data_IF_550128355679
#
_entry.id   IF_550128355679
#
_cell.length_a   1.000
_cell.length_b   1.000
_cell.length_c   1.000
_cell.angle_alpha   90.00
_cell.angle_beta   90.00
_cell.angle_gamma   90.00
#
_symmetry.space_group_name_H-M   'P 1'
#
loop_
_entity.id
_entity.type
_entity.pdbx_description
1 polymer ?
#
# COMPACT_ATOMS: atom_id res chain seq x y z
N UNK A 1 18.85 -4.98 -17.11
CA UNK A 1 18.24 -6.01 -17.06
C UNK A 1 17.14 -6.36 -17.68
N UNK A 2 17.54 -7.67 -18.95
CA UNK A 2 16.53 -7.99 -19.70
C UNK A 2 15.32 -8.50 -19.55
N UNK A 3 13.95 -7.85 -20.25
CA UNK A 3 12.48 -8.48 -20.08
C UNK A 3 11.96 -9.82 -19.97
N UNK A 4 12.94 -10.93 -19.78
CA UNK A 4 12.51 -12.58 -19.92
C UNK A 4 12.89 -12.57 -18.38
N UNK A 5 13.56 -12.10 -17.66
CA UNK A 5 14.10 -12.47 -15.96
C UNK A 5 13.54 -11.72 -15.19
N UNK A 6 11.86 -10.50 -15.41
CA UNK A 6 11.15 -10.16 -14.80
C UNK A 6 10.10 -11.00 -14.07
N UNK A 7 9.90 -11.98 -15.16
CA UNK A 7 8.73 -12.95 -14.95
C UNK A 7 9.25 -14.17 -13.89
N UNK A 8 10.50 -14.16 -13.59
CA UNK A 8 11.19 -15.23 -12.64
C UNK A 8 10.91 -14.56 -11.05
N UNK A 9 10.87 -13.43 -10.97
CA UNK A 9 10.89 -12.76 -9.79
C UNK A 9 9.77 -12.74 -8.24
N UNK A 10 9.98 -13.48 -7.63
CA UNK A 10 9.22 -13.83 -6.79
C UNK A 10 8.32 -12.86 -6.58
N UNK A 11 6.81 -13.02 -6.49
CA UNK A 11 5.37 -12.90 -6.30
C UNK A 11 5.09 -11.37 -5.45
N UNK A 12 5.95 -11.41 -4.55
CA UNK A 12 6.19 -10.36 -3.45
C UNK A 12 6.87 -8.85 -4.27
N UNK A 13 7.78 -9.17 -5.37
CA UNK A 13 7.86 -8.16 -5.63
C UNK A 13 7.41 -6.86 -7.07
N UNK A 14 6.26 -8.21 -7.38
CA UNK A 14 5.39 -7.27 -8.20
C UNK A 14 3.88 -6.72 -8.21
N UNK A 15 3.92 -5.48 -8.53
CA UNK A 15 2.82 -4.45 -8.33
C UNK A 15 1.79 -5.20 -8.31
N UNK A 16 1.37 -6.12 -8.58
CA UNK A 16 0.27 -7.34 -8.69
C UNK A 16 -0.45 -7.56 -6.94
N UNK A 17 0.76 -7.88 -6.22
CA UNK A 17 -0.23 -7.21 -4.72
C UNK A 17 -0.95 -6.45 -4.32
N UNK A 18 -0.64 -5.30 -4.95
CA UNK A 18 -1.64 -4.19 -4.65
C UNK A 18 -3.05 -4.37 -5.47
N UNK A 19 -3.64 -5.10 -6.16
CA UNK A 19 -4.32 -5.69 -6.68
C UNK A 19 -4.86 -6.91 -6.10
N UNK A 20 -4.69 -7.18 -4.92
CA UNK A 20 -4.80 -8.01 -3.87
C UNK A 20 -5.46 -7.43 -2.94
N UNK A 21 -4.77 -6.21 -2.46
CA UNK A 21 -5.05 -5.72 -1.53
C UNK A 21 -6.46 -4.43 -1.71
N UNK A 22 -6.30 -4.62 -2.82
CA UNK A 22 -8.02 -3.48 -3.53
C UNK A 22 -8.89 -4.38 -3.65
N UNK A 23 -8.63 -6.07 -3.58
CA UNK A 23 -9.92 -6.90 -4.03
C UNK A 23 -10.48 -7.08 -2.68
N UNK A 24 -9.55 -6.98 -1.43
CA UNK A 24 -10.12 -7.25 0.35
C UNK A 24 -11.29 -6.11 0.59
N UNK A 25 -10.37 -4.76 0.30
CA UNK A 25 -11.53 -3.84 0.96
C UNK A 25 -13.21 -3.89 0.44
N UNK A 26 -13.40 -4.29 -1.32
CA UNK A 26 -14.42 -4.50 -1.55
C UNK A 26 -15.10 -5.50 -1.21
N UNK A 27 -14.55 -6.23 -0.90
CA UNK A 27 -15.11 -7.59 -0.41
C UNK A 27 -15.36 -7.75 0.76
N UNK A 28 -14.82 -6.96 1.61
CA UNK A 28 -15.52 -6.49 3.46
C UNK A 28 -16.92 -5.64 3.16
N UNK A 29 -17.06 -4.72 2.18
CA UNK A 29 -17.94 -4.12 1.68
C UNK A 29 -19.19 -4.98 1.66
N UNK A 30 -18.52 -5.75 0.54
CA UNK A 30 -19.77 -7.22 0.28
C UNK A 30 -20.41 -7.95 1.17
N UNK A 31 -19.79 -8.06 2.58
CA UNK A 31 -20.24 -8.88 3.61
C UNK A 31 -21.03 -8.24 4.52
N UNK A 32 -21.32 -6.91 4.20
CA UNK A 32 -22.12 -5.92 4.59
C UNK A 32 -23.03 -5.79 3.99
N UNK A 33 -23.53 -5.89 2.35
CA UNK A 33 -24.11 -5.09 1.74
C UNK A 33 -25.32 -6.71 1.40
N UNK A 34 -24.30 -8.17 1.08
CA UNK A 34 -24.86 -9.16 0.96
C UNK A 34 -24.68 -10.18 1.63
N UNK A 35 -24.43 -9.35 2.85
CA UNK A 35 -24.71 -10.14 4.22
C UNK A 35 -24.42 -11.64 4.70
N UNK A 36 -23.10 -11.78 3.85
CA UNK A 36 -21.63 -12.89 3.75
C UNK A 36 -21.89 -13.68 5.01
N UNK A 37 -21.94 -14.70 5.54
CA UNK A 37 -21.84 -15.33 6.85
C UNK A 37 -20.01 -15.50 6.94
N UNK A 38 -20.38 -15.18 8.54
CA UNK A 38 -19.44 -14.88 9.61
C UNK A 38 -18.02 -15.93 8.97
N UNK A 39 -18.34 -16.92 8.20
CA UNK A 39 -17.09 -17.40 7.99
C UNK A 39 -15.97 -16.89 6.75
N UNK A 40 -16.97 -15.73 6.02
CA UNK A 40 -16.24 -15.25 4.99
C UNK A 40 -15.02 -13.88 5.96
N UNK A 41 -16.32 -13.59 6.94
CA UNK A 41 -15.62 -12.44 7.65
C UNK A 41 -14.54 -12.80 8.05
N UNK A 42 -14.13 -14.24 8.70
CA UNK A 42 -13.41 -14.48 9.53
C UNK A 42 -11.95 -15.12 8.19
N UNK A 43 -11.77 -15.41 7.38
CA UNK A 43 -11.34 -15.52 5.94
C UNK A 43 -10.46 -14.35 5.94
N UNK A 44 -11.69 -13.14 5.04
CA UNK A 44 -10.84 -12.22 5.04
C UNK A 44 -10.04 -11.45 6.35
N UNK A 45 -10.59 -11.38 7.50
CA UNK A 45 -10.02 -11.08 9.03
C UNK A 45 -8.50 -11.70 8.98
N UNK A 46 -8.04 -13.10 8.40
CA UNK A 46 -7.73 -13.57 8.38
C UNK A 46 -6.32 -13.02 7.17
N UNK A 47 -6.84 -12.72 6.13
CA UNK A 47 -5.93 -12.41 5.16
C UNK A 47 -5.52 -10.92 5.59
N UNK A 48 -6.38 -9.53 5.74
CA UNK A 48 -5.93 -8.95 6.76
C UNK A 48 -4.79 -8.69 7.33
N UNK A 49 -4.75 -9.50 8.81
CA UNK A 49 -3.89 -9.66 9.54
C UNK A 49 -2.06 -9.92 8.90
N UNK A 50 -2.56 -11.26 8.05
CA UNK A 50 -1.27 -11.53 6.90
C UNK A 50 -0.75 -10.62 6.48
N UNK A 51 -1.53 -9.55 5.88
CA UNK A 51 -1.29 -8.02 4.70
C UNK A 51 -0.64 -7.05 5.96
N UNK A 52 -1.48 -6.97 6.97
CA UNK A 52 -0.36 -5.98 8.12
C UNK A 52 0.93 -6.59 8.80
N UNK A 53 1.10 -7.96 8.87
CA UNK A 53 1.71 -8.68 9.15
C UNK A 53 3.77 -8.19 8.41
N UNK A 54 2.87 -8.21 7.07
CA UNK A 54 4.19 -7.72 5.98
C UNK A 54 4.42 -6.54 6.28
N UNK A 55 3.47 -5.45 6.30
CA UNK A 55 4.43 -4.10 6.69
C UNK A 55 5.50 -3.96 7.97
N UNK A 56 5.09 -4.65 8.86
CA UNK A 56 6.57 -5.24 9.47
C UNK A 56 7.92 -5.63 9.19
N UNK A 57 7.91 -6.08 8.03
CA UNK A 57 8.65 -6.58 7.45
C UNK A 57 9.41 -5.39 6.15
N UNK A 58 8.28 -4.27 5.93
CA UNK A 58 9.44 -3.73 5.32
C UNK A 58 10.68 -2.49 6.03
N UNK A 59 10.24 -2.54 7.34
CA UNK A 59 10.66 -1.88 8.87
C UNK A 59 12.36 -2.57 8.72
N UNK A 60 12.73 -3.59 8.38
CA UNK A 60 13.44 -4.81 8.84
C UNK A 60 14.69 -4.49 7.51
N UNK A 61 13.41 -4.60 6.42
CA UNK A 61 14.51 -4.13 5.17
C UNK A 61 15.13 -3.05 4.89
N UNK A 62 14.19 -1.56 5.82
CA UNK A 62 14.80 -0.16 5.32
C UNK A 62 16.36 -0.47 6.21
N UNK A 63 16.10 -0.62 7.67
CA UNK A 63 17.14 -1.29 8.32
C UNK A 63 18.98 -2.16 7.80
N UNK A 64 18.47 -2.90 6.79
CA UNK A 64 19.36 -3.25 6.12
C UNK A 64 20.18 -2.46 4.69
N UNK A 65 19.61 -1.70 4.15
CA UNK A 65 19.89 -0.55 3.24
C UNK A 65 19.83 0.78 3.82
N UNK A 66 19.77 1.00 5.17
CA UNK A 66 20.02 2.41 5.65
C UNK A 66 21.27 2.69 5.65
N UNK A 67 21.99 3.93 5.79
CA UNK A 67 23.15 4.30 6.87
C UNK A 67 22.99 4.01 7.92
N UNK A 68 23.96 3.73 8.88
CA UNK A 68 23.48 3.34 10.68
C UNK A 68 23.15 4.66 11.01
N UNK A 69 23.80 5.69 10.86
CA UNK A 69 22.94 7.38 11.57
C UNK A 69 21.82 7.44 11.26
N UNK A 70 21.41 7.28 10.17
CA UNK A 70 20.05 7.53 9.69
C UNK A 70 19.25 7.14 10.13
N UNK A 71 19.06 5.51 10.73
CA UNK A 71 18.47 4.88 11.30
C UNK A 71 17.40 5.46 12.52
N UNK A 72 18.44 5.76 13.37
CA UNK A 72 17.47 6.53 14.31
C UNK A 72 16.53 7.92 14.00
N UNK A 73 16.77 8.84 13.24
CA UNK A 73 16.12 9.89 12.80
C UNK A 73 14.79 9.50 12.17
N UNK A 74 14.89 8.52 10.89
CA UNK A 74 14.09 8.10 10.35
C UNK A 74 12.89 6.84 10.63
N UNK A 75 13.54 6.51 11.71
CA UNK A 75 12.85 5.69 12.48
C UNK A 75 11.87 6.45 13.90
N UNK A 76 12.26 7.65 14.23
CA UNK A 76 11.50 7.84 14.62
C UNK A 76 10.45 8.95 14.26
N UNK A 77 10.81 9.48 12.93
CA UNK A 77 9.88 10.25 12.36
C UNK A 77 8.61 8.72 12.28
N UNK A 78 9.02 8.34 11.46
CA UNK A 78 8.38 6.82 10.82
C UNK A 78 7.04 6.62 12.40
N UNK A 79 7.43 6.20 13.24
CA UNK A 79 6.86 6.38 14.40
C UNK A 79 6.01 7.41 14.51
N UNK A 80 6.44 8.80 14.90
CA UNK A 80 5.62 9.51 15.23
C UNK A 80 3.92 9.48 14.06
N UNK A 81 4.29 9.48 12.65
CA UNK A 81 3.50 10.01 11.48
C UNK A 81 2.43 8.39 11.80
N UNK A 82 3.11 7.24 11.99
CA UNK A 82 2.03 6.24 11.95
C UNK A 82 1.14 6.20 13.64
N UNK A 83 2.03 6.65 14.39
CA UNK A 83 1.49 6.35 15.72
C UNK A 83 -0.40 7.78 15.80
N UNK A 84 0.43 8.82 14.83
CA UNK A 84 -0.78 10.18 14.71
C UNK A 84 -1.64 9.03 14.05
N UNK A 85 -1.47 8.63 12.60
CA UNK A 85 -2.34 8.11 11.53
C UNK A 85 -3.47 7.16 12.61
N UNK A 86 -2.43 6.11 13.43
CA UNK A 86 -3.45 4.84 14.02
C UNK A 86 -4.41 5.41 15.03
N UNK A 87 -4.35 6.75 15.93
CA UNK A 87 -4.37 7.34 16.96
C UNK A 87 -5.81 8.19 15.85
N UNK A 88 -5.52 8.81 14.91
CA UNK A 88 -6.71 10.42 14.65
C UNK A 88 -7.76 8.92 13.43
N UNK A 89 -7.39 8.28 12.99
CA UNK A 89 -7.75 7.47 12.22
C UNK A 89 -8.51 6.50 12.99
N UNK A 90 -8.52 6.15 13.69
CA UNK A 90 -9.62 5.31 14.98
C UNK A 90 -10.82 5.81 15.76
N UNK A 91 -10.30 7.32 16.06
CA UNK A 91 -11.17 8.47 16.60
C UNK A 91 -12.05 9.05 15.49
N UNK A 92 -11.92 9.32 14.02
CA UNK A 92 -12.48 9.71 13.30
C UNK A 92 -13.35 8.47 12.67
N UNK A 93 -12.68 7.68 12.22
CA UNK A 93 -13.44 6.38 11.30
C UNK A 93 -14.82 6.15 12.68
N UNK A 94 -14.46 5.97 13.70
CA UNK A 94 -15.06 5.18 15.11
C UNK A 94 -16.37 6.13 14.98
N UNK A 95 -16.23 7.93 15.20
CA UNK A 95 -17.52 8.75 14.65
C UNK A 95 -18.29 8.63 13.75
N UNK A 96 -17.35 8.49 12.49
CA UNK A 96 -18.10 7.98 11.00
C UNK A 96 -18.67 6.79 10.86
N UNK A 97 -18.33 5.73 11.78
CA UNK A 97 -19.41 4.72 11.65
C UNK A 97 -20.81 4.38 12.43
N UNK A 98 -20.93 5.09 13.86
CA UNK A 98 -21.89 5.56 14.29
C UNK A 98 -22.73 6.50 13.22
N UNK A 99 -22.63 7.11 12.57
CA UNK A 99 -23.50 8.25 11.24
C UNK A 99 -23.52 6.92 9.97
N UNK A 100 -22.46 6.25 9.55
CA UNK A 100 -22.23 6.15 7.96
C UNK A 100 -21.64 4.76 8.23
N UNK A 101 -21.96 3.67 8.62
CA UNK A 101 -21.12 2.31 8.37
C UNK A 101 -20.34 2.44 6.86
N UNK A 102 -21.55 2.38 5.78
CA UNK A 102 -21.41 2.05 4.55
C UNK A 102 -19.97 3.16 4.16
N UNK A 103 -20.14 4.25 4.69
CA UNK A 103 -19.22 5.15 4.50
C UNK A 103 -17.78 4.72 4.47
N UNK A 104 -17.94 4.04 5.42
CA UNK A 104 -16.15 3.58 6.14
C UNK A 104 -15.33 2.73 5.09
N UNK A 105 -16.69 1.57 4.91
CA UNK A 105 -16.09 1.23 3.28
C UNK A 105 -15.87 1.44 2.27
N UNK A 106 -16.55 2.86 1.74
CA UNK A 106 -16.40 2.91 0.72
C UNK A 106 -15.15 4.24 0.57
N UNK A 107 -14.67 5.01 1.85
CA UNK A 107 -13.22 5.16 2.33
C UNK A 107 -12.10 4.93 1.91
N UNK A 108 -12.40 3.58 2.83
CA UNK A 108 -11.16 2.51 2.85
C UNK A 108 -10.86 1.98 1.02
N UNK A 109 -12.02 1.82 0.41
CA UNK A 109 -12.08 1.28 -1.02
C UNK A 109 -11.41 2.34 -2.07
N UNK A 110 -12.38 3.55 -1.77
CA UNK A 110 -11.39 4.59 -2.01
C UNK A 110 -9.88 5.13 -1.73
N UNK A 111 -9.04 5.08 -0.65
CA UNK A 111 -8.02 5.13 -0.86
C UNK A 111 -6.85 3.86 -0.90
N UNK A 112 -7.55 2.66 -1.10
CA UNK A 112 -6.67 1.28 -1.89
C UNK A 112 -6.64 2.15 -3.37
N UNK A 113 -8.28 2.31 -3.84
CA UNK A 113 -8.00 2.68 -5.12
C UNK A 113 -6.80 3.90 -5.72
N UNK A 114 -6.87 4.87 -4.69
CA UNK A 114 -5.87 6.06 -4.84
C UNK A 114 -4.46 5.95 -4.98
N UNK A 115 -3.92 4.56 -3.90
CA UNK A 115 -2.65 3.83 -3.53
C UNK A 115 -2.30 2.94 -4.90
N UNK A 116 -3.74 2.30 -5.57
CA UNK A 116 -3.67 1.09 -6.65
C UNK A 116 -2.87 2.23 -8.27
N UNK A 117 -3.81 3.11 -8.00
CA UNK A 117 -3.60 4.48 -9.06
C UNK A 117 -2.22 5.18 -8.92
N UNK A 118 -1.83 5.41 -7.74
CA UNK A 118 -0.63 5.93 -7.97
C UNK A 118 0.35 4.54 -7.88
N UNK A 119 0.34 3.62 -8.16
CA UNK A 119 1.22 2.50 -7.86
C UNK A 119 1.19 2.46 -9.68
N UNK A 120 -0.08 2.35 -10.22
CA UNK A 120 0.32 2.15 -11.69
C UNK A 120 0.51 3.27 -12.41
N UNK A 121 0.91 4.76 -11.64
CA UNK A 121 1.74 5.73 -12.28
C UNK A 121 3.60 5.58 -11.71
N UNK A 122 4.03 4.06 -11.23
CA UNK A 122 4.96 3.89 -10.66
C UNK A 122 5.29 2.90 -12.76
N UNK A 123 6.77 3.96 -13.03
CA UNK A 123 7.39 3.11 -14.24
C UNK A 123 8.27 1.60 -13.77
N UNK A 124 7.94 0.84 -15.10
CA UNK A 124 8.56 -0.66 -14.52
C UNK A 124 10.06 -0.73 -14.71
N UNK A 125 10.41 0.60 -15.24
CA UNK A 125 12.20 0.85 -14.69
C UNK A 125 12.26 2.30 -14.33
N UNK A 126 12.30 3.16 -13.07
CA UNK A 126 12.62 4.01 -12.58
C UNK A 126 14.05 4.37 -13.08
N UNK A 127 14.23 5.51 -13.76
CA UNK A 127 15.79 6.25 -13.91
C UNK A 127 15.70 7.12 -14.23
N UNK A 128 16.84 8.03 -13.24
CA UNK A 128 16.96 9.57 -13.28
C UNK A 128 15.82 10.39 -15.07
N UNK A 129 15.51 10.90 -14.37
CA UNK A 129 14.26 11.50 -15.29
C UNK A 129 12.84 10.55 -16.09
N UNK A 130 12.57 9.43 -15.65
CA UNK A 130 11.86 8.72 -15.69
C UNK A 130 11.21 8.30 -14.64
N UNK A 131 10.35 9.22 -13.52
CA UNK A 131 9.58 9.15 -12.53
C UNK A 131 8.08 8.79 -12.38
N UNK A 132 7.99 9.12 -13.39
CA UNK A 132 6.18 8.72 -13.95
C UNK A 132 5.80 8.44 -15.26
N UNK A 133 4.97 7.02 -15.24
CA UNK A 133 4.88 7.01 -16.76
C UNK A 133 4.21 7.92 -17.57
N UNK A 134 3.96 8.93 -17.23
CA UNK A 134 4.03 10.56 -18.01
C UNK A 134 5.20 11.54 -18.31
N UNK A 135 6.09 10.89 -17.69
CA UNK A 135 7.54 11.06 -18.22
C UNK A 135 8.01 10.75 -19.44
N UNK A 136 7.20 11.17 -20.28
CA UNK A 136 7.62 10.75 -21.67
C UNK A 136 8.79 11.94 -22.29
N UNK A 137 9.81 11.72 -22.62
CA UNK A 137 10.82 12.28 -23.18
C UNK A 137 11.18 13.53 -23.07
N UNK A 138 11.91 13.59 -21.68
CA UNK A 138 12.54 15.31 -21.12
C UNK A 138 14.05 15.26 -21.55
N UNK A 139 14.33 15.14 -22.65
CA UNK A 139 15.39 15.57 -23.08
C UNK A 139 16.55 14.65 -23.23
N UNK A 140 17.76 13.80 -23.78
CA UNK A 140 18.87 13.55 -23.48
C UNK A 140 19.93 15.13 -23.29
N UNK A 141 20.33 14.42 -21.49
CA UNK A 141 21.46 15.64 -21.34
C UNK A 141 22.52 15.47 -21.80
N UNK A 142 23.45 16.10 -22.61
CA UNK A 142 24.45 16.58 -23.36
C UNK A 142 25.57 16.45 -22.45
N UNK A 143 26.38 15.34 -22.56
CA UNK A 143 27.92 15.53 -21.84
C UNK A 143 28.17 17.16 -21.60
N UNK A 144 28.30 18.01 -20.74
CA UNK A 144 29.33 18.52 -20.27
C UNK A 144 30.13 18.45 -19.07
#
# INVERSE_FOLDING_TARGET
MPLAEARTLPLWRRPTTLLFLMAVFPAYGGLYWFGWGVMVAAILYVIDNVFFALALALKTYFQKIADPGDIAPTAAVAFTINHFAAVALLASLGYLWLAAPDAVFLLAAAMAGVSLALALMIPRHPAPGHETVFAGRGLPLAAV
#
